data_IF_551570135996
#
_entry.id   IF_551570135996
#
_cell.length_a   1.000
_cell.length_b   1.000
_cell.length_c   1.000
_cell.angle_alpha   90.00
_cell.angle_beta   90.00
_cell.angle_gamma   90.00
#
_symmetry.space_group_name_H-M   'P 1'
#
loop_
_entity.id
_entity.type
_entity.pdbx_description
1 polymer ?
#
# COMPACT_ATOMS: atom_id res chain seq x y z
N UNK A 1 -2.12 5.06 -9.45
CA UNK A 1 -1.20 4.91 -7.92
C UNK A 1 -0.54 3.32 -8.23
N UNK A 2 0.59 3.16 -7.14
CA UNK A 2 1.39 1.61 -7.28
C UNK A 2 0.62 0.83 -8.10
N UNK A 3 1.20 1.16 -9.71
CA UNK A 3 1.13 0.26 -10.43
C UNK A 3 1.74 -1.20 -10.35
N UNK A 4 2.93 -1.25 -10.25
CA UNK A 4 4.20 -2.49 -9.79
C UNK A 4 3.50 -3.35 -8.52
N UNK A 5 3.08 -2.94 -7.56
CA UNK A 5 2.95 -3.15 -6.44
C UNK A 5 1.53 -4.46 -6.71
N UNK A 6 0.59 -3.66 -7.36
CA UNK A 6 -0.67 -4.41 -7.85
C UNK A 6 0.05 -5.71 -8.86
N UNK A 7 0.83 -5.27 -9.56
CA UNK A 7 1.13 -6.33 -10.32
C UNK A 7 1.89 -7.62 -9.37
N UNK A 8 2.61 -7.16 -8.57
CA UNK A 8 3.59 -8.14 -7.91
C UNK A 8 2.45 -8.77 -7.30
N UNK A 9 1.33 -8.08 -6.04
CA UNK A 9 0.35 -8.58 -5.82
C UNK A 9 -0.40 -10.22 -6.12
N UNK A 10 -0.25 -9.75 -7.40
CA UNK A 10 -1.35 -10.56 -8.61
C UNK A 10 -0.72 -11.46 -9.01
N UNK A 11 0.53 -11.72 -9.43
CA UNK A 11 2.15 -12.31 -9.21
C UNK A 11 2.41 -13.41 -8.48
N UNK A 12 2.30 -13.23 -6.94
CA UNK A 12 2.08 -13.81 -6.00
C UNK A 12 0.51 -14.60 -5.54
N UNK A 13 -0.46 -14.38 -6.65
CA UNK A 13 -1.54 -14.98 -6.04
C UNK A 13 -2.44 -14.38 -4.78
N UNK A 14 -2.26 -12.98 -4.62
CA UNK A 14 -2.88 -12.19 -3.72
C UNK A 14 -3.58 -11.20 -4.50
N UNK A 15 -5.13 -11.66 -3.57
CA UNK A 15 -6.29 -10.99 -3.79
C UNK A 15 -5.92 -9.10 -3.38
N UNK A 16 -6.75 -8.14 -3.67
CA UNK A 16 -6.55 -6.88 -3.70
C UNK A 16 -7.56 -6.09 -3.72
N UNK A 17 -8.26 -5.26 -3.07
CA UNK A 17 -9.40 -3.66 -3.10
C UNK A 17 -8.93 -2.99 -2.87
N UNK A 18 -9.19 -1.80 -3.96
CA UNK A 18 -8.44 -0.15 -3.71
C UNK A 18 -9.78 0.61 -3.29
N UNK A 19 -9.64 1.73 -2.06
CA UNK A 19 -10.24 2.46 -1.72
C UNK A 19 -9.41 3.84 -2.04
N UNK A 20 -10.78 4.72 -2.35
CA UNK A 20 -9.99 6.33 -2.08
C UNK A 20 -10.97 7.41 -1.17
N UNK A 21 -10.19 7.76 -0.34
CA UNK A 21 -10.67 8.92 0.81
C UNK A 21 -10.17 10.19 0.46
N UNK A 22 -11.44 11.34 0.41
CA UNK A 22 -11.05 12.73 0.19
C UNK A 22 -11.53 13.34 2.10
N UNK A 23 -10.58 13.38 3.02
CA UNK A 23 -10.63 13.73 4.17
C UNK A 23 -11.45 15.27 4.11
N UNK A 24 -11.95 15.78 4.98
CA UNK A 24 -13.07 17.18 4.84
C UNK A 24 -11.53 18.08 5.53
N UNK A 25 -11.07 17.51 6.48
CA UNK A 25 -10.09 18.63 7.40
C UNK A 25 -8.99 17.93 7.04
N UNK A 26 -8.06 17.49 5.91
CA UNK A 26 -6.92 17.63 5.56
C UNK A 26 -6.22 17.47 4.37
N UNK A 27 -5.71 18.20 4.18
CA UNK A 27 -5.16 18.66 2.62
C UNK A 27 -5.13 17.37 1.60
N UNK A 28 -4.57 16.03 2.08
CA UNK A 28 -4.27 15.11 1.22
C UNK A 28 -5.03 14.40 1.30
N UNK A 29 -5.40 13.76 0.25
CA UNK A 29 -6.28 12.26 -0.10
C UNK A 29 -5.63 11.37 0.17
N UNK A 30 -6.37 9.98 0.79
CA UNK A 30 -5.66 8.97 0.69
C UNK A 30 -6.22 7.85 -0.20
N UNK A 31 -5.30 6.99 -0.97
CA UNK A 31 -5.50 5.50 -1.28
C UNK A 31 -5.19 4.79 -0.50
N UNK A 32 -5.86 3.81 -0.68
CA UNK A 32 -5.72 2.32 0.67
C UNK A 32 -5.96 1.35 -0.85
N UNK A 33 -4.68 0.47 -0.40
CA UNK A 33 -4.73 -0.80 -1.15
C UNK A 33 -4.35 -1.73 0.23
N UNK A 34 -5.78 -2.63 0.09
CA UNK A 34 -5.83 -3.75 1.16
C UNK A 34 -5.97 -5.34 0.46
N UNK A 35 -4.84 -6.13 0.82
CA UNK A 35 -4.38 -7.01 0.04
C UNK A 35 -4.42 -8.08 0.80
N UNK A 36 -4.56 -9.18 0.22
CA UNK A 36 -4.14 -10.92 0.52
C UNK A 36 -4.82 -12.25 0.16
N UNK A 37 -4.27 -13.24 0.74
CA UNK A 37 -4.96 -14.76 -0.43
C UNK A 37 -6.63 -14.72 0.26
N UNK A 38 -6.87 -14.72 1.60
CA UNK A 38 -8.52 -15.43 2.01
C UNK A 38 -8.83 -14.09 2.50
N UNK A 39 -8.21 -13.37 3.21
CA UNK A 39 -8.72 -11.73 4.27
C UNK A 39 -7.50 -10.81 3.80
N UNK A 40 -8.22 -10.08 4.11
CA UNK A 40 -7.47 -8.05 3.33
C UNK A 40 -7.01 -7.97 4.71
N UNK A 41 -6.35 -8.67 5.29
CA UNK A 41 -5.65 -8.00 6.63
C UNK A 41 -4.38 -6.98 6.66
N UNK A 42 -3.99 -7.22 5.60
CA UNK A 42 -2.19 -6.69 5.03
C UNK A 42 -3.10 -4.92 3.98
N UNK A 43 -2.28 -3.92 4.39
CA UNK A 43 -2.76 -2.62 3.97
C UNK A 43 -1.41 -1.66 3.42
N UNK A 44 -1.59 -1.42 2.35
CA UNK A 44 -0.48 0.12 2.44
C UNK A 44 -1.18 1.38 1.71
N UNK A 45 -1.43 2.27 2.84
CA UNK A 45 -2.17 3.41 2.57
C UNK A 45 -1.27 4.63 1.95
N UNK A 46 -1.80 5.29 1.07
CA UNK A 46 -0.68 6.23 0.25
C UNK A 46 -1.16 7.72 0.70
N UNK A 47 -0.46 8.59 1.18
CA UNK A 47 -1.32 10.04 1.37
C UNK A 47 -0.52 10.53 -0.15
N UNK A 48 -1.58 11.20 -0.56
CA UNK A 48 -0.92 11.53 -1.79
C UNK A 48 -1.62 13.15 -1.89
N UNK A 49 -0.92 14.36 -2.40
CA UNK A 49 -2.20 15.73 -2.93
C UNK A 49 -2.04 15.46 -4.78
N UNK A 50 -2.64 16.63 -5.44
CA UNK A 50 -2.68 17.01 -6.47
C UNK A 50 -1.66 18.32 -6.97
N UNK A 51 -0.98 18.08 -7.42
CA UNK A 51 -0.67 19.62 -8.44
C UNK A 51 -1.35 20.52 -9.07
N UNK A 52 -1.17 21.21 -9.10
CA UNK A 52 -1.92 22.74 -10.04
C UNK A 52 -2.22 22.09 -11.30
N UNK A 53 -1.31 21.46 -11.72
CA UNK A 53 -1.78 20.09 -13.25
C UNK A 53 -2.63 19.29 -13.17
N UNK A 54 -3.45 19.10 -11.84
CA UNK A 54 -3.97 17.62 -11.08
C UNK A 54 -3.20 16.77 -10.96
N UNK A 55 -1.84 16.31 -11.62
CA UNK A 55 -1.13 15.07 -11.29
C UNK A 55 -0.74 14.70 -9.79
N UNK A 56 -1.34 13.52 -9.59
CA UNK A 56 -1.15 12.63 -8.40
C UNK A 56 0.27 13.17 -8.06
N UNK A 57 1.03 13.60 -6.71
CA UNK A 57 1.81 13.43 -6.04
C UNK A 57 1.83 12.76 -4.55
N UNK A 58 2.47 11.70 -4.40
CA UNK A 58 2.61 11.23 -3.65
C UNK A 58 3.51 11.61 -2.45
N UNK A 59 2.88 11.60 -1.52
CA UNK A 59 3.62 12.04 -0.12
C UNK A 59 4.32 10.84 0.86
N UNK A 60 3.73 10.28 1.18
CA UNK A 60 3.83 8.79 2.25
C UNK A 60 3.04 7.91 1.78
N UNK A 61 3.80 6.82 1.82
CA UNK A 61 3.26 5.50 1.58
C UNK A 61 3.33 4.26 2.60
N UNK A 62 2.73 4.22 3.78
CA UNK A 62 2.79 3.25 4.84
C UNK A 62 2.33 2.12 4.53
N UNK A 63 3.06 1.36 4.80
CA UNK A 63 2.82 -0.50 5.06
C UNK A 63 2.62 -0.81 6.20
N UNK A 64 0.91 -1.88 6.28
CA UNK A 64 0.68 -2.68 7.49
C UNK A 64 0.38 -3.95 7.26
N UNK A 65 1.24 -4.47 7.50
CA UNK A 65 0.98 -6.07 7.67
C UNK A 65 0.06 -6.73 8.66
N UNK A 66 -0.39 -7.62 8.42
CA UNK A 66 -1.30 -8.38 9.82
C UNK A 66 0.01 -8.67 10.58
N UNK A 67 -0.28 -8.31 12.01
CA UNK A 67 0.82 -8.55 13.19
C UNK A 67 1.95 -7.95 13.24
N UNK A 68 1.92 -6.66 11.90
CA UNK A 68 3.00 -5.85 12.40
C UNK A 68 2.71 -4.80 13.52
N UNK A 69 3.71 -4.67 14.46
CA UNK A 69 3.34 -3.92 15.36
C UNK A 69 3.97 -2.23 14.92
N UNK A 70 4.89 -2.01 14.62
CA UNK A 70 4.46 -0.69 13.71
C UNK A 70 4.70 -0.29 12.47
N UNK A 71 3.74 0.75 11.75
CA UNK A 71 3.94 0.41 10.06
C UNK A 71 5.40 0.77 9.59
N UNK A 72 5.49 0.80 8.40
CA UNK A 72 6.47 0.64 7.93
C UNK A 72 6.27 2.27 6.66
N UNK A 73 7.59 3.24 7.16
CA UNK A 73 6.94 4.55 5.96
C UNK A 73 7.90 4.39 4.87
N UNK A 74 7.63 4.78 3.82
CA UNK A 74 8.03 4.76 2.29
C UNK A 74 8.07 5.91 1.84
N UNK A 75 8.94 6.46 0.85
CA UNK A 75 8.75 7.94 0.36
C UNK A 75 8.60 7.26 -1.17
N UNK A 76 8.61 6.22 -2.16
CA UNK A 76 8.25 6.18 -2.95
C UNK A 76 7.57 4.49 -3.30
N UNK A 77 7.14 3.84 -4.50
CA UNK A 77 6.97 2.42 -4.44
C UNK A 77 8.14 1.62 -4.76
N UNK A 78 9.05 2.13 -4.96
CA UNK A 78 10.47 1.50 -5.02
C UNK A 78 10.53 0.85 -3.63
N UNK A 79 10.96 2.10 -3.23
CA UNK A 79 11.38 1.53 -1.79
C UNK A 79 9.91 0.32 -1.02
N UNK A 80 9.13 0.76 -1.29
CA UNK A 80 8.12 0.15 -0.27
C UNK A 80 8.13 -1.63 -1.63
N UNK A 81 8.14 -1.75 -2.13
CA UNK A 81 8.83 -3.09 -3.64
C UNK A 81 9.59 -3.93 -2.99
N UNK A 82 10.94 -3.05 -3.05
CA UNK A 82 12.01 -3.92 -2.29
C UNK A 82 12.07 -4.23 -0.73
N UNK A 83 11.02 -3.69 -0.18
CA UNK A 83 10.61 -4.40 0.75
C UNK A 83 9.21 -5.16 1.48
N UNK A 84 8.52 -5.05 0.39
CA UNK A 84 7.51 -5.95 0.26
C UNK A 84 8.24 -7.75 -0.18
N UNK A 85 9.05 -7.25 -1.21
CA UNK A 85 9.00 -8.69 -1.92
C UNK A 85 9.46 -9.96 -1.20
N UNK A 86 10.45 -9.46 -0.45
CA UNK A 86 11.40 -10.71 0.81
C UNK A 86 9.96 -11.29 1.66
N UNK A 87 9.20 -10.00 2.61
CA UNK A 87 8.65 -10.12 3.84
C UNK A 87 7.00 -10.86 3.44
N UNK A 88 6.45 -11.05 2.36
CA UNK A 88 5.47 -11.22 1.83
C UNK A 88 5.59 -12.50 2.26
N UNK A 89 6.51 -13.49 1.56
CA UNK A 89 6.56 -14.91 1.47
C UNK A 89 7.44 -15.39 2.98
N UNK A 90 7.30 -15.04 4.04
CA UNK A 90 8.16 -15.33 5.33
C UNK A 90 6.93 -15.34 6.15
N UNK A 91 5.87 -14.88 6.08
CA UNK A 91 4.82 -14.45 7.19
C UNK A 91 3.60 -15.30 6.98
N UNK A 92 3.13 -15.94 5.63
CA UNK A 92 2.20 -16.82 5.56
C UNK A 92 2.68 -18.54 5.67
N UNK A 93 3.85 -18.46 5.92
CA UNK A 93 4.50 -19.93 6.26
C UNK A 93 4.94 -20.21 7.38
N UNK A 94 4.50 -19.07 8.46
CA UNK A 94 4.17 -19.70 9.79
C UNK A 94 2.76 -19.85 10.48
N UNK A 95 1.93 -19.89 9.28
CA UNK A 95 0.85 -20.13 10.06
C UNK A 95 0.19 -21.94 9.64
#
# INVERSE_FOLDING_TARGET
MLNRTKQYLRNQGLRYQKSYIRPLMAPESVYVLKFGKDAFNNRVIVRYTHTWTGRQRITEIDLRLHKQKHPRVFKNENELLAYLEPHIEVREGNE
#
